data_IF_597856336005
#
_entry.id   IF_597856336005
#
_cell.length_a   1.000
_cell.length_b   1.000
_cell.length_c   1.000
_cell.angle_alpha   90.00
_cell.angle_beta   90.00
_cell.angle_gamma   90.00
#
_symmetry.space_group_name_H-M   'P 1'
#
loop_
_entity.id
_entity.type
_entity.pdbx_description
1 polymer ?
#
# COMPACT_ATOMS: atom_id res chain seq x y z
N UNK A 1 42.63 -26.89 49.24
CA UNK A 1 41.19 -27.12 48.70
C UNK A 1 40.93 -28.22 47.98
N UNK A 2 39.79 -29.34 48.00
CA UNK A 2 39.77 -30.53 46.71
C UNK A 2 39.15 -29.24 45.72
N UNK A 3 39.88 -29.99 44.41
CA UNK A 3 39.09 -29.96 42.96
C UNK A 3 37.65 -29.76 42.66
N UNK A 4 36.92 -30.26 43.84
CA UNK A 4 35.66 -30.60 44.01
C UNK A 4 35.07 -29.15 44.64
N UNK A 5 35.55 -28.52 45.74
CA UNK A 5 35.09 -27.15 46.34
C UNK A 5 35.30 -26.32 45.29
N UNK A 6 36.62 -26.53 44.34
CA UNK A 6 36.70 -25.13 43.74
C UNK A 6 35.98 -24.95 42.64
N UNK A 7 35.42 -25.98 41.93
CA UNK A 7 34.35 -26.34 40.89
C UNK A 7 32.85 -25.43 41.24
N UNK A 8 32.63 -25.76 42.86
CA UNK A 8 31.57 -25.01 43.08
C UNK A 8 30.91 -24.04 43.24
N UNK A 9 32.70 -23.63 44.01
CA UNK A 9 32.67 -21.96 43.98
C UNK A 9 33.02 -21.12 42.94
N UNK A 10 33.56 -21.68 41.90
CA UNK A 10 33.49 -21.04 40.40
C UNK A 10 32.33 -21.10 39.74
N UNK A 11 31.63 -21.92 39.76
CA UNK A 11 30.14 -21.97 39.19
C UNK A 11 29.37 -20.91 40.02
N UNK A 12 29.19 -20.74 41.32
CA UNK A 12 28.54 -19.99 41.92
C UNK A 12 28.90 -18.51 41.90
N UNK A 13 30.59 -18.25 42.03
CA UNK A 13 30.83 -17.02 41.23
C UNK A 13 30.44 -16.61 39.49
N UNK A 14 30.38 -17.71 39.01
CA UNK A 14 29.73 -17.58 37.49
C UNK A 14 27.82 -17.48 37.28
N UNK A 15 27.37 -17.82 38.03
CA UNK A 15 25.50 -17.93 38.45
C UNK A 15 25.89 -16.22 39.38
N UNK A 16 26.47 -15.89 39.82
CA UNK A 16 25.95 -14.55 40.96
C UNK A 16 26.59 -13.29 39.59
N UNK A 17 27.60 -13.62 38.59
CA UNK A 17 28.17 -12.67 38.22
C UNK A 17 26.68 -12.50 36.49
N UNK A 18 26.31 -14.07 36.61
CA UNK A 18 25.38 -13.83 35.19
C UNK A 18 23.80 -13.46 35.70
N UNK A 19 23.61 -13.58 37.07
CA UNK A 19 22.32 -12.57 37.33
C UNK A 19 22.84 -11.22 37.76
N UNK A 20 23.59 -10.48 38.38
CA UNK A 20 23.59 -9.12 38.04
C UNK A 20 23.91 -8.80 36.85
N UNK A 21 24.27 -9.22 35.88
CA UNK A 21 24.27 -8.79 34.66
C UNK A 21 22.91 -9.07 34.16
N UNK A 22 22.14 -10.13 34.47
CA UNK A 22 20.67 -10.06 33.88
C UNK A 22 19.86 -8.62 34.39
N UNK A 23 20.37 -8.61 35.43
CA UNK A 23 19.00 -7.60 36.65
C UNK A 23 19.68 -6.51 36.29
N UNK A 24 20.90 -5.92 35.48
CA UNK A 24 21.25 -4.77 35.27
C UNK A 24 21.06 -4.36 33.57
N UNK A 25 21.10 -5.45 32.91
CA UNK A 25 20.52 -5.41 31.41
C UNK A 25 19.15 -5.30 31.14
N UNK A 26 18.26 -6.17 32.62
CA UNK A 26 16.74 -6.00 32.16
C UNK A 26 16.13 -4.87 31.58
N UNK A 27 16.57 -3.82 32.27
CA UNK A 27 15.46 -2.47 31.96
C UNK A 27 16.00 -2.54 30.07
N UNK A 28 17.69 -2.27 30.26
CA UNK A 28 17.86 -2.18 28.65
C UNK A 28 17.18 -2.95 28.24
N UNK A 29 16.89 -4.49 27.78
CA UNK A 29 16.10 -5.03 27.15
C UNK A 29 14.53 -5.02 27.09
N UNK A 30 13.87 -4.64 28.21
CA UNK A 30 13.18 -4.40 27.83
C UNK A 30 12.39 -2.98 27.43
N UNK A 31 13.26 -2.06 27.02
CA UNK A 31 13.36 -1.31 26.56
C UNK A 31 13.35 -0.85 25.36
N UNK A 32 14.59 -2.06 25.04
CA UNK A 32 14.86 -2.50 23.67
C UNK A 32 13.79 -3.45 22.89
N UNK A 33 13.33 -4.44 23.68
CA UNK A 33 12.18 -5.18 23.08
C UNK A 33 10.70 -4.16 23.10
N UNK A 34 10.44 -3.28 23.59
CA UNK A 34 9.29 -2.25 23.55
C UNK A 34 9.29 -1.69 22.61
N UNK A 35 10.52 -0.83 22.05
CA UNK A 35 10.83 -0.30 20.84
C UNK A 35 10.78 -1.22 19.55
N UNK A 36 11.45 -2.54 19.76
CA UNK A 36 11.86 -3.57 18.48
C UNK A 36 10.07 -3.93 18.31
N UNK A 37 8.80 -4.00 19.48
CA UNK A 37 7.82 -4.48 19.14
C UNK A 37 6.91 -3.56 18.45
N UNK A 38 7.10 -1.75 19.12
CA UNK A 38 6.44 -0.83 18.34
C UNK A 38 7.00 -0.71 17.18
N UNK A 39 7.83 -0.62 16.87
CA UNK A 39 8.34 -0.95 15.44
C UNK A 39 8.00 -2.09 14.60
N UNK A 40 8.28 -3.14 15.08
CA UNK A 40 7.47 -4.18 14.28
C UNK A 40 5.99 -4.12 14.11
N UNK A 41 5.45 -3.16 15.01
CA UNK A 41 3.97 -3.33 14.85
C UNK A 41 3.74 -2.64 13.87
N UNK A 42 4.54 -1.32 14.16
CA UNK A 42 4.28 -0.53 12.87
C UNK A 42 4.47 -0.87 11.49
N UNK A 43 5.99 -1.37 11.57
CA UNK A 43 6.23 -2.15 10.00
C UNK A 43 5.02 -3.03 9.88
N UNK A 44 4.65 -4.33 10.49
CA UNK A 44 3.57 -5.33 9.81
C UNK A 44 2.02 -4.56 9.77
N UNK A 45 1.98 -3.06 10.29
CA UNK A 45 0.54 -3.06 9.97
C UNK A 45 0.92 -2.12 8.62
N UNK A 46 1.38 -1.36 8.48
CA UNK A 46 1.66 -1.17 7.54
C UNK A 46 2.18 -1.85 5.86
N UNK A 47 2.50 -2.88 6.43
CA UNK A 47 3.08 -3.99 4.87
C UNK A 47 1.45 -4.37 5.23
N UNK A 48 0.58 -4.70 5.92
CA UNK A 48 -0.83 -5.05 5.72
C UNK A 48 -1.56 -4.32 5.05
N UNK A 49 -1.49 -3.28 5.31
CA UNK A 49 -1.87 -2.32 4.49
C UNK A 49 -1.08 -2.30 3.43
N UNK A 50 -0.11 -1.95 2.47
CA UNK A 50 0.57 -2.29 1.16
C UNK A 50 -0.37 -3.55 0.60
N UNK A 51 -0.63 -4.97 1.41
CA UNK A 51 -0.74 -6.16 1.16
C UNK A 51 -1.97 -6.18 0.63
N UNK A 52 -2.86 -5.13 1.56
CA UNK A 52 -4.50 -5.05 1.43
C UNK A 52 -4.57 -4.34 0.13
N UNK A 53 -4.23 -3.14 -0.67
CA UNK A 53 -4.07 -2.46 -1.37
C UNK A 53 -3.79 -3.38 -2.35
N UNK A 54 -2.48 -3.94 -2.41
CA UNK A 54 -2.18 -4.72 -4.03
C UNK A 54 -3.27 -6.12 -3.96
N UNK A 55 -3.72 -6.50 -3.38
CA UNK A 55 -5.43 -7.34 -3.07
C UNK A 55 -6.00 -6.76 -3.56
N UNK A 56 -6.62 -5.66 -3.44
CA UNK A 56 -7.57 -4.93 -4.37
C UNK A 56 -7.16 -4.63 -5.66
N UNK A 57 -5.92 -4.30 -6.53
CA UNK A 57 -5.15 -4.03 -7.45
C UNK A 57 -5.38 -5.11 -8.15
N UNK A 58 -5.43 -6.72 -7.50
CA UNK A 58 -5.11 -8.07 -8.08
C UNK A 58 -4.08 -7.85 -9.23
N UNK A 59 -2.62 -7.00 -8.43
CA UNK A 59 -1.38 -6.94 -9.51
C UNK A 59 -0.44 -7.80 -9.16
N UNK A 60 0.06 -8.85 -10.23
CA UNK A 60 0.77 -9.73 -9.65
C UNK A 60 2.14 -9.35 -9.28
N UNK A 61 2.27 -8.19 -10.39
CA UNK A 61 3.88 -7.46 -9.71
C UNK A 61 3.96 -6.90 -8.33
N UNK A 62 2.87 -6.32 -7.53
CA UNK A 62 2.76 -6.02 -6.29
C UNK A 62 2.87 -7.17 -5.20
N UNK A 63 2.72 -8.68 -5.63
CA UNK A 63 2.54 -9.58 -4.60
C UNK A 63 4.16 -9.98 -4.69
N UNK A 64 4.85 -10.03 -6.19
CA UNK A 64 6.21 -10.35 -6.45
C UNK A 64 6.97 -9.47 -6.01
N UNK A 65 6.72 -8.34 -5.70
CA UNK A 65 7.10 -6.96 -5.48
C UNK A 65 7.67 -7.18 -3.45
N UNK A 66 6.57 -7.44 -2.88
CA UNK A 66 6.25 -7.87 -1.75
C UNK A 66 7.05 -9.15 -0.52
N UNK A 67 6.89 -9.94 -1.71
CA UNK A 67 7.75 -11.33 -1.77
C UNK A 67 9.44 -10.48 -1.53
N UNK A 68 9.73 -10.35 -2.55
CA UNK A 68 11.09 -9.86 -2.59
C UNK A 68 11.72 -8.67 -1.26
N UNK A 69 11.01 -8.25 -1.05
CA UNK A 69 11.26 -7.75 0.32
C UNK A 69 11.22 -8.18 0.91
N UNK A 70 9.86 -9.29 1.23
CA UNK A 70 10.14 -10.20 2.88
C UNK A 70 11.83 -11.08 2.05
N UNK A 71 11.83 -11.37 0.82
CA UNK A 71 12.85 -12.70 1.10
C UNK A 71 14.67 -11.59 1.46
N UNK A 72 14.09 -10.36 0.92
CA UNK A 72 15.77 -9.04 1.34
C UNK A 72 15.74 -8.92 2.62
N UNK A 73 14.38 -8.46 3.28
CA UNK A 73 14.52 -8.10 4.87
C UNK A 73 14.97 -9.89 5.60
N UNK A 74 14.65 -11.31 5.55
CA UNK A 74 14.48 -12.11 5.76
C UNK A 74 16.13 -12.01 5.83
N UNK A 75 16.88 -12.30 4.17
CA UNK A 75 18.33 -12.35 4.36
C UNK A 75 19.04 -11.70 4.92
N UNK A 76 19.00 -10.40 5.37
CA UNK A 76 19.16 -9.17 6.07
C UNK A 76 19.40 -9.49 7.51
N UNK A 77 18.06 -9.82 8.34
CA UNK A 77 18.07 -10.59 9.81
C UNK A 77 19.23 -12.13 9.26
N UNK A 78 18.91 -12.21 8.63
CA UNK A 78 19.58 -13.97 8.63
C UNK A 78 21.17 -13.95 8.56
N UNK A 79 21.66 -13.02 7.66
CA UNK A 79 23.13 -12.39 8.20
C UNK A 79 23.45 -11.65 9.33
N UNK A 80 22.53 -10.49 9.93
CA UNK A 80 22.62 -9.98 11.45
C UNK A 80 22.73 -10.64 12.47
N UNK A 81 21.79 -12.18 12.57
CA UNK A 81 21.93 -13.19 13.39
C UNK A 81 22.97 -13.75 13.33
N UNK A 82 24.01 -14.31 11.85
CA UNK A 82 24.90 -14.98 11.75
C UNK A 82 25.91 -14.23 12.18
N UNK A 83 25.79 -12.69 12.09
CA UNK A 83 27.17 -11.85 12.20
C UNK A 83 27.07 -11.94 14.39
N UNK A 84 26.25 -11.88 14.75
CA UNK A 84 25.97 -11.79 16.51
C UNK A 84 26.51 -13.24 16.56
N UNK A 85 25.94 -14.44 16.22
CA UNK A 85 26.43 -15.66 16.29
C UNK A 85 27.77 -16.02 15.87
N UNK A 86 28.16 -15.54 15.02
CA UNK A 86 29.80 -15.77 14.52
C UNK A 86 31.18 -15.03 15.77
N UNK A 87 30.25 -14.40 16.48
CA UNK A 87 30.88 -13.51 18.08
C UNK A 87 30.94 -14.41 19.25
N UNK A 88 29.68 -14.66 19.00
CA UNK A 88 29.55 -16.08 20.57
C UNK A 88 30.07 -17.47 20.00
N UNK A 89 30.01 -18.33 18.32
CA UNK A 89 30.76 -19.64 18.35
C UNK A 89 31.69 -18.85 16.92
N UNK A 90 33.26 -19.84 17.21
CA UNK A 90 34.37 -19.84 16.89
C UNK A 90 33.86 -20.86 15.70
N UNK A 91 32.87 -20.93 14.80
CA UNK A 91 32.91 -21.83 14.09
C UNK A 91 32.89 -21.10 12.65
N UNK A 92 34.40 -21.93 12.08
CA UNK A 92 34.67 -21.43 10.46
C UNK A 92 33.50 -22.20 9.42
N UNK A 93 32.52 -23.22 9.50
CA UNK A 93 31.64 -23.18 8.95
C UNK A 93 30.22 -22.99 8.67
N UNK A 94 30.13 -22.07 9.67
CA UNK A 94 28.67 -21.27 9.41
C UNK A 94 28.54 -19.85 8.70
N UNK A 95 29.57 -19.79 8.59
CA UNK A 95 29.82 -18.14 8.00
C UNK A 95 30.73 -17.59 7.12
N UNK A 96 30.05 -18.40 6.24
CA UNK A 96 31.31 -18.05 5.09
C UNK A 96 31.43 -16.50 4.92
N UNK A 97 32.19 -15.52 5.54
CA UNK A 97 32.30 -13.80 5.49
C UNK A 97 34.11 -13.88 5.17
N UNK A 98 34.49 -13.79 3.87
CA UNK A 98 35.81 -13.67 3.62
C UNK A 98 36.12 -12.57 4.62
N UNK A 99 37.04 -12.89 5.18
CA UNK A 99 37.57 -11.84 6.23
C UNK A 99 39.12 -11.49 5.20
N UNK A 100 39.00 -10.70 4.34
CA UNK A 100 39.92 -10.19 3.68
C UNK A 100 40.16 -8.59 3.92
N UNK A 101 41.08 -9.17 5.43
CA UNK A 101 41.76 -7.94 5.87
C UNK A 101 42.35 -6.89 4.92
N UNK A 102 41.62 -5.71 4.62
CA UNK A 102 42.57 -4.56 4.17
C UNK A 102 43.69 -4.12 4.61
N UNK A 103 44.65 -4.14 4.94
CA UNK A 103 45.33 -3.44 6.27
C UNK A 103 45.65 -2.33 5.19
N UNK A 104 45.11 -0.89 6.21
CA UNK A 104 45.29 0.35 5.78
C UNK A 104 46.87 1.05 5.82
N UNK A 105 47.64 0.10 6.96
CA UNK A 105 48.82 -0.08 6.60
C UNK A 105 49.73 -0.26 5.53
N UNK A 106 49.59 -1.35 4.30
CA UNK A 106 50.20 -1.97 3.85
C UNK A 106 50.08 -0.85 2.08
N UNK A 107 48.34 -0.36 2.41
CA UNK A 107 48.01 1.09 1.47
C UNK A 107 48.66 2.31 1.42
N UNK A 108 49.10 2.51 2.75
CA UNK A 108 49.87 3.84 3.01
C UNK A 108 51.14 3.76 3.39
N UNK A 109 51.95 2.33 3.54
CA UNK A 109 53.31 1.89 3.33
C UNK A 109 53.44 0.99 2.39
N UNK A 110 54.05 2.02 0.84
CA UNK A 110 53.73 0.58 -0.24
C UNK A 110 54.84 -0.48 -0.34
N UNK A 111 54.13 -1.47 -0.47
CA UNK A 111 54.65 -2.63 -0.85
C UNK A 111 55.78 -3.02 0.35
N UNK A 112 55.98 -2.50 1.33
CA UNK A 112 57.21 -3.08 1.97
C UNK A 112 56.70 -3.44 3.50
N UNK A 113 57.06 -4.78 3.24
CA UNK A 113 56.53 -5.53 4.86
C UNK A 113 56.96 -5.52 6.11
N UNK A 114 56.41 -4.15 6.46
CA UNK A 114 56.86 -3.84 8.07
C UNK A 114 55.73 -4.66 8.51
N UNK A 115 56.27 -5.28 9.58
CA UNK A 115 55.46 -6.13 10.86
C UNK A 115 54.96 -4.94 11.81
N UNK A 116 53.77 -4.82 11.69
CA UNK A 116 52.58 -4.11 12.28
C UNK A 116 52.11 -5.19 13.24
N UNK A 117 52.59 -4.42 14.49
CA UNK A 117 52.32 -5.48 15.76
C UNK A 117 50.67 -5.44 16.21
N UNK A 118 50.48 -5.56 17.72
CA UNK A 118 49.11 -5.45 17.67
C UNK A 118 48.00 -4.93 17.27
N UNK A 119 48.00 -3.88 16.12
CA UNK A 119 47.69 -3.33 15.30
C UNK A 119 46.95 -4.00 14.16
N UNK A 120 47.53 -4.61 13.91
CA UNK A 120 47.65 -5.45 12.26
C UNK A 120 46.18 -6.71 12.54
N UNK A 121 45.48 -7.14 13.51
CA UNK A 121 44.82 -7.68 13.56
C UNK A 121 43.59 -6.92 13.45
N UNK A 122 43.17 -5.36 13.83
CA UNK A 122 42.25 -4.60 13.17
C UNK A 122 41.96 -4.47 11.56
N UNK A 123 42.08 -5.27 11.02
CA UNK A 123 41.39 -5.07 9.46
C UNK A 123 39.92 -4.53 9.68
N UNK A 124 39.75 -3.70 9.01
CA UNK A 124 38.53 -3.05 8.69
C UNK A 124 37.76 -4.39 7.95
N UNK A 125 36.78 -4.91 8.47
CA UNK A 125 35.81 -5.84 7.81
C UNK A 125 34.91 -4.90 6.41
N UNK A 126 35.65 -5.16 5.40
CA UNK A 126 34.73 -4.59 4.36
C UNK A 126 33.68 -5.66 3.75
N UNK A 127 33.88 -6.65 4.12
CA UNK A 127 32.70 -7.31 3.91
C UNK A 127 31.51 -7.04 4.36
N UNK A 128 31.06 -6.51 5.36
CA UNK A 128 29.71 -6.23 5.97
C UNK A 128 29.20 -5.00 5.05
N UNK A 129 30.06 -3.96 5.03
CA UNK A 129 30.04 -3.27 3.97
C UNK A 129 29.72 -3.01 2.79
N UNK A 130 30.04 -4.12 2.34
CA UNK A 130 29.58 -4.12 0.68
C UNK A 130 28.78 -4.98 0.42
N UNK A 131 28.46 -5.32 1.66
CA UNK A 131 27.09 -6.60 1.74
C UNK A 131 26.01 -5.84 2.05
N UNK A 132 26.28 -4.61 3.22
CA UNK A 132 24.95 -3.67 3.43
C UNK A 132 25.33 -2.86 2.32
N UNK A 133 25.87 -2.61 1.57
CA UNK A 133 25.80 -1.71 0.66
C UNK A 133 25.27 -2.39 -1.24
N UNK A 134 25.24 -2.86 -1.02
CA UNK A 134 24.42 -4.35 -1.90
C UNK A 134 22.98 -4.22 -1.46
N UNK A 135 22.57 -4.89 -0.16
CA UNK A 135 21.06 -4.83 0.13
C UNK A 135 20.68 -3.32 0.02
N UNK A 136 21.20 -2.42 0.52
CA UNK A 136 20.90 -1.17 0.13
C UNK A 136 20.50 -0.31 -1.31
N UNK A 137 21.13 -1.11 -1.85
CA UNK A 137 20.96 -0.72 -3.43
C UNK A 137 19.67 -1.29 -3.79
N UNK A 138 19.82 -2.80 -3.62
CA UNK A 138 18.59 -3.91 -3.88
C UNK A 138 17.13 -3.65 -3.64
N UNK A 139 16.87 -2.95 -2.02
CA UNK A 139 15.96 -2.40 -1.70
C UNK A 139 15.61 -1.08 -2.25
N UNK A 140 16.78 0.06 -2.08
CA UNK A 140 16.02 1.08 -3.23
C UNK A 140 15.93 1.00 -4.21
N UNK A 141 16.07 -0.23 -5.22
CA UNK A 141 15.80 -0.73 -6.62
C UNK A 141 14.42 -1.25 -6.76
N UNK A 142 13.94 -2.33 -5.49
CA UNK A 142 12.98 -2.70 -5.34
C UNK A 142 12.11 -2.20 -5.22
N UNK A 143 12.06 -1.08 -3.91
CA UNK A 143 11.40 0.05 -3.75
C UNK A 143 10.80 0.90 -5.17
N UNK A 144 11.73 1.25 -5.51
CA UNK A 144 11.55 1.79 -6.77
C UNK A 144 10.66 1.27 -7.84
N UNK A 145 11.03 -0.01 -7.87
CA UNK A 145 9.77 -1.00 -8.95
C UNK A 145 8.25 -1.30 -8.30
N UNK A 146 8.31 -1.25 -7.16
CA UNK A 146 6.84 -1.28 -6.06
C UNK A 146 6.49 -0.15 -6.31
N UNK A 147 7.08 1.34 -6.16
CA UNK A 147 6.18 2.71 -6.22
C UNK A 147 6.11 2.80 -7.62
N UNK A 148 6.45 2.17 -8.84
CA UNK A 148 6.46 2.40 -9.99
C UNK A 148 5.25 1.72 -10.53
N UNK A 149 5.06 0.58 -9.99
CA UNK A 149 3.71 -0.24 -10.16
C UNK A 149 2.19 -0.39 -9.33
N UNK A 150 2.73 0.54 -8.10
CA UNK A 150 1.64 1.18 -7.46
C UNK A 150 0.86 2.49 -8.20
N UNK A 151 2.26 3.70 -8.26
CA UNK A 151 1.55 4.41 -9.26
C UNK A 151 0.84 3.93 -10.69
N UNK A 152 1.43 3.11 -11.34
CA UNK A 152 0.85 2.72 -12.41
C UNK A 152 -0.70 2.11 -12.43
N UNK A 153 -0.81 1.65 -10.97
CA UNK A 153 -1.98 0.94 -11.05
C UNK A 153 -2.95 2.11 -10.47
N UNK A 154 -2.59 2.82 -10.01
CA UNK A 154 -3.26 3.69 -9.04
C UNK A 154 -3.79 4.97 -10.46
N UNK A 155 -3.01 5.32 -11.25
CA UNK A 155 -3.79 5.98 -12.50
C UNK A 155 -4.12 5.34 -13.52
N UNK A 156 -4.34 4.19 -13.37
CA UNK A 156 -5.52 3.27 -13.58
C UNK A 156 -6.66 3.06 -13.32
N UNK A 157 -6.95 3.34 -11.80
CA UNK A 157 -7.53 3.11 -11.34
C UNK A 157 -8.55 5.02 -11.42
N UNK A 158 -8.04 6.17 -11.16
CA UNK A 158 -8.19 6.82 -11.49
C UNK A 158 -8.66 7.58 -12.53
N UNK A 159 -8.27 6.65 -13.73
CA UNK A 159 -9.06 6.93 -15.39
C UNK A 159 -10.38 6.26 -15.11
N UNK A 160 -10.24 4.77 -14.87
CA UNK A 160 -11.35 4.15 -14.60
C UNK A 160 -12.38 4.16 -14.34
N UNK A 161 -12.00 5.04 -12.66
CA UNK A 161 -12.98 5.85 -11.95
C UNK A 161 -13.96 6.74 -12.88
N UNK A 162 -13.14 7.80 -13.60
CA UNK A 162 -13.70 8.67 -14.02
C UNK A 162 -13.83 8.66 -15.35
N UNK A 163 -13.64 7.17 -16.01
CA UNK A 163 -14.66 6.96 -17.08
C UNK A 163 -15.80 6.31 -16.61
N UNK A 164 -15.97 5.84 -15.40
CA UNK A 164 -17.47 4.89 -14.72
C UNK A 164 -18.09 6.51 -14.48
N UNK A 165 -17.87 7.47 -13.89
CA UNK A 165 -18.42 8.85 -13.72
C UNK A 165 -18.93 9.08 -14.43
N UNK A 166 -18.39 8.91 -15.98
CA UNK A 166 -18.78 9.44 -17.35
C UNK A 166 -19.76 8.66 -17.69
N UNK A 167 -19.93 7.52 -17.36
CA UNK A 167 -20.84 6.23 -18.13
C UNK A 167 -22.13 6.92 -17.24
N UNK A 168 -21.92 6.71 -15.99
CA UNK A 168 -22.79 7.16 -15.67
C UNK A 168 -23.81 8.91 -15.70
N UNK A 169 -23.02 9.62 -15.33
CA UNK A 169 -23.42 10.99 -15.81
C UNK A 169 -24.23 10.92 -17.54
N UNK A 170 -23.38 10.19 -18.28
CA UNK A 170 -24.14 9.61 -19.92
C UNK A 170 -25.12 9.15 -19.88
N UNK A 171 -25.70 8.33 -18.94
CA UNK A 171 -27.20 7.24 -18.38
C UNK A 171 -28.30 8.39 -17.95
N UNK A 172 -27.38 9.19 -16.99
CA UNK A 172 -28.82 9.76 -16.60
C UNK A 172 -28.95 11.24 -16.86
N UNK A 173 -28.63 11.61 -18.24
CA UNK A 173 -28.22 12.59 -19.47
C UNK A 173 -29.65 12.06 -20.14
N UNK A 174 -29.34 10.63 -20.68
CA UNK A 174 -30.69 9.40 -21.49
C UNK A 174 -31.60 9.70 -20.67
N UNK A 175 -31.34 9.47 -19.42
CA UNK A 175 -32.51 9.38 -18.77
C UNK A 175 -33.70 10.68 -18.75
N UNK A 176 -32.99 11.46 -18.56
CA UNK A 176 -33.71 12.58 -17.88
C UNK A 176 -34.13 13.49 -19.47
N UNK A 177 -33.73 13.28 -20.89
CA UNK A 177 -33.93 12.96 -22.14
C UNK A 177 -35.01 12.31 -22.34
N UNK A 178 -35.28 10.93 -22.32
CA UNK A 178 -36.05 10.46 -22.60
C UNK A 178 -37.38 11.16 -21.96
N UNK A 179 -37.73 11.29 -20.44
CA UNK A 179 -38.63 11.82 -19.86
C UNK A 179 -39.15 13.45 -20.20
N UNK A 180 -37.92 13.94 -20.71
CA UNK A 180 -38.57 15.54 -21.33
C UNK A 180 -39.31 15.18 -22.39
N UNK A 181 -38.61 14.35 -22.89
CA UNK A 181 -39.78 13.67 -24.57
C UNK A 181 -40.69 13.34 -24.42
N UNK A 182 -41.03 12.39 -23.40
CA UNK A 182 -42.43 11.85 -23.03
C UNK A 182 -43.31 12.76 -22.13
N UNK A 183 -42.71 14.13 -21.73
CA UNK A 183 -43.73 15.03 -21.09
C UNK A 183 -43.96 15.91 -22.03
N UNK A 184 -43.19 16.08 -23.04
CA UNK A 184 -43.25 17.15 -24.39
C UNK A 184 -44.65 16.57 -25.29
N UNK A 185 -44.77 15.03 -25.23
CA UNK A 185 -45.53 13.77 -26.32
C UNK A 185 -47.03 14.49 -25.39
N UNK A 186 -47.08 14.12 -23.94
CA UNK A 186 -48.45 14.24 -23.54
C UNK A 186 -48.86 15.71 -23.28
N UNK A 187 -48.09 16.55 -23.28
CA UNK A 187 -48.75 17.96 -23.53
C UNK A 187 -48.88 17.92 -24.44
N UNK A 188 -48.28 18.06 -25.72
CA UNK A 188 -48.82 17.68 -27.23
C UNK A 188 -50.03 16.75 -27.45
N UNK A 189 -50.10 15.76 -26.99
CA UNK A 189 -51.37 15.29 -26.86
C UNK A 189 -52.60 15.90 -26.09
N UNK A 190 -52.10 16.28 -25.07
CA UNK A 190 -53.18 16.88 -24.39
C UNK A 190 -53.70 18.39 -25.20
N UNK A 191 -53.34 19.17 -25.91
CA UNK A 191 -52.84 20.62 -26.51
C UNK A 191 -53.94 20.14 -27.82
N UNK A 192 -53.97 18.82 -28.45
CA UNK A 192 -54.67 18.25 -29.53
C UNK A 192 -55.72 18.10 -28.93
N UNK A 193 -56.23 17.26 -27.84
CA UNK A 193 -57.80 17.31 -26.99
C UNK A 193 -58.21 18.42 -27.31
N UNK A 194 -57.92 19.40 -26.04
CA UNK A 194 -57.88 20.59 -26.06
C UNK A 194 -58.94 21.47 -27.28
N UNK A 195 -58.10 21.29 -28.43
CA UNK A 195 -58.15 21.77 -29.73
C UNK A 195 -59.38 21.14 -30.18
N UNK A 196 -59.23 20.05 -30.19
CA UNK A 196 -60.26 18.79 -30.51
C UNK A 196 -61.84 19.30 -30.40
N UNK A 197 -61.87 19.39 -28.87
CA UNK A 197 -62.70 19.71 -27.89
C UNK A 197 -63.51 21.08 -27.83
N UNK A 198 -62.63 22.39 -28.39
CA UNK A 198 -62.84 23.64 -28.52
C UNK A 198 -63.46 23.79 -30.08
N UNK A 199 -63.01 22.47 -31.14
CA UNK A 199 -63.77 22.79 -32.45
C UNK A 199 -64.91 22.08 -32.09
N UNK A 200 -65.12 21.39 -31.34
CA UNK A 200 -66.68 20.52 -31.29
C UNK A 200 -67.53 21.62 -30.68
N UNK A 201 -66.91 22.55 -29.50
CA UNK A 201 -67.78 23.41 -28.93
C UNK A 201 -68.35 24.35 -29.58
N UNK A 202 -66.92 24.67 -30.73
CA UNK A 202 -67.27 25.65 -31.78
C UNK A 202 -69.09 25.21 -32.61
N UNK A 203 -68.36 24.24 -33.11
CA UNK A 203 -69.76 23.48 -33.58
C UNK A 203 -71.27 23.24 -33.35
N UNK A 204 -70.88 22.67 -31.98
CA UNK A 204 -72.09 22.97 -31.47
C UNK A 204 -73.06 24.23 -31.27
N UNK A 205 -72.06 25.20 -31.05
CA UNK A 205 -72.76 26.71 -30.97
C UNK A 205 -73.09 26.94 -32.22
N UNK A 206 -72.40 27.24 -33.18
CA UNK A 206 -72.72 27.13 -34.65
C UNK A 206 -74.09 26.50 -35.43
N UNK A 207 -74.05 25.23 -34.82
CA UNK A 207 -75.77 24.15 -35.46
C UNK A 207 -76.45 25.17 -34.12
N UNK A 208 -76.29 25.07 -32.81
CA UNK A 208 -77.61 25.63 -31.82
C UNK A 208 -77.89 27.22 -32.42
N UNK A 209 -76.94 28.22 -32.77
CA UNK A 209 -77.53 29.49 -33.43
C UNK A 209 -77.89 29.14 -34.61
N UNK A 210 -77.52 28.60 -35.79
CA UNK A 210 -78.80 28.42 -36.62
C UNK A 210 -79.55 27.81 -36.69
N UNK A 211 -80.15 27.08 -35.75
CA UNK A 211 -81.88 26.69 -35.25
C UNK A 211 -82.55 27.67 -34.65
N UNK A 212 -81.30 28.07 -33.21
CA UNK A 212 -82.17 29.74 -32.94
C UNK A 212 -83.12 30.38 -33.93
N UNK A 213 -81.89 30.90 -35.43
CA UNK A 213 -82.87 31.56 -36.30
C UNK A 213 -83.64 31.51 -37.14
N UNK A 214 -84.22 29.90 -36.82
CA UNK A 214 -85.21 29.50 -37.62
C UNK A 214 -86.49 29.57 -36.81
N UNK A 215 -86.67 29.94 -35.87
CA UNK A 215 -87.84 30.14 -34.74
C UNK A 215 -88.08 31.33 -35.08
N UNK A 216 -87.25 32.58 -35.40
CA UNK A 216 -87.87 34.11 -35.72
C UNK A 216 -88.74 34.36 -36.90
N UNK A 217 -88.66 33.64 -37.74
CA UNK A 217 -89.84 34.02 -39.16
C UNK A 217 -91.19 33.22 -38.91
N UNK A 218 -91.62 32.88 -37.72
CA UNK A 218 -92.80 32.15 -37.34
C UNK A 218 -93.67 33.22 -36.91
N UNK A 219 -93.64 34.23 -36.61
CA UNK A 219 -94.00 35.43 -35.49
C UNK A 219 -94.72 36.20 -35.96
N UNK A 220 -95.03 36.51 -37.33
CA UNK A 220 -94.79 37.78 -38.21
C UNK A 220 -96.43 37.58 -38.55
N UNK A 221 -97.21 36.91 -39.04
CA UNK A 221 -98.13 36.61 -39.35
C UNK A 221 -99.73 36.95 -38.39
N UNK A 222 -99.81 37.95 -38.14
CA UNK A 222 -101.29 38.36 -37.42
C UNK A 222 -101.26 40.05 -37.84
#
# INVERSE_FOLDING_TARGET
ISKRKWRRIKSTIIYTCAAILVVMFWPLLSHAFEVAHVNFVVYTDKRRHELSRCREYSSSKGYVGMVLLFIIDGLSTWLSVSVLLSWVMKSVYFFPIPNIPIRPAQLLAGGLGGDAGALGQYGINVGPMIISGLFRFLNNRVEGMIGNAMASAFQRQRKNARKEERAKEKEERRKMKKEAKLRMKEEEERARQEAEERARVMEQNKTAAASNCKTDDSDLGS
#
